data_IF_631065676425
#
_entry.id   IF_631065676425
#
_cell.length_a   1.000
_cell.length_b   1.000
_cell.length_c   1.000
_cell.angle_alpha   90.00
_cell.angle_beta   90.00
_cell.angle_gamma   90.00
#
_symmetry.space_group_name_H-M   'P 1'
#
loop_
_entity.id
_entity.type
_entity.pdbx_description
1 polymer ?
#
# COMPACT_ATOMS: atom_id res chain seq x y z
N UNK A 1 -49.25 -39.12 -18.67
CA UNK A 1 -48.37 -39.26 -19.63
C UNK A 1 -48.61 -37.70 -20.43
N UNK A 2 -47.97 -36.81 -19.97
CA UNK A 2 -47.98 -35.16 -20.74
C UNK A 2 -46.38 -34.96 -20.88
N UNK A 3 -46.36 -34.46 -21.37
CA UNK A 3 -45.13 -33.97 -22.30
C UNK A 3 -44.69 -32.57 -22.36
N UNK A 4 -44.04 -31.83 -22.00
CA UNK A 4 -44.10 -30.57 -21.82
C UNK A 4 -42.23 -30.04 -22.16
N UNK A 5 -42.36 -30.20 -23.39
CA UNK A 5 -41.41 -29.34 -24.03
C UNK A 5 -40.67 -28.35 -23.70
N UNK A 6 -39.88 -27.96 -23.46
CA UNK A 6 -39.24 -26.54 -23.38
C UNK A 6 -38.96 -26.13 -24.58
N UNK A 7 -39.46 -25.39 -25.76
CA UNK A 7 -39.26 -25.16 -26.85
C UNK A 7 -37.60 -23.49 -26.69
N UNK A 8 -37.00 -23.88 -26.61
CA UNK A 8 -35.98 -22.97 -26.45
C UNK A 8 -35.55 -21.88 -28.02
N UNK A 9 -36.07 -20.89 -27.98
CA UNK A 9 -36.34 -19.80 -29.34
C UNK A 9 -34.90 -19.29 -29.71
N UNK A 10 -34.05 -20.14 -30.65
CA UNK A 10 -33.29 -19.85 -31.43
C UNK A 10 -32.75 -18.24 -31.87
N UNK A 11 -33.79 -17.68 -31.45
CA UNK A 11 -33.81 -16.38 -32.30
C UNK A 11 -33.26 -15.43 -31.47
N UNK A 12 -32.91 -15.49 -29.71
CA UNK A 12 -32.33 -14.50 -28.97
C UNK A 12 -30.87 -15.03 -28.42
N UNK A 13 -30.38 -15.82 -29.67
CA UNK A 13 -28.86 -16.09 -29.81
C UNK A 13 -28.11 -15.33 -30.55
N UNK A 14 -28.90 -15.02 -31.39
CA UNK A 14 -28.01 -14.67 -32.97
C UNK A 14 -27.98 -12.91 -32.82
N UNK A 15 -28.39 -12.02 -32.03
CA UNK A 15 -28.52 -10.83 -31.32
C UNK A 15 -27.13 -10.39 -30.44
N UNK A 16 -26.81 -11.44 -29.61
CA UNK A 16 -26.38 -11.07 -28.59
C UNK A 16 -24.81 -11.41 -29.28
N UNK A 17 -24.81 -12.73 -30.13
CA UNK A 17 -23.33 -12.88 -30.94
C UNK A 17 -22.79 -11.71 -31.87
N UNK A 18 -24.16 -10.62 -32.56
CA UNK A 18 -24.06 -9.39 -33.34
C UNK A 18 -23.37 -8.55 -32.48
N UNK A 19 -23.95 -7.86 -30.82
CA UNK A 19 -23.91 -7.02 -30.33
C UNK A 19 -22.07 -7.28 -29.89
N UNK A 20 -21.59 -8.34 -29.34
CA UNK A 20 -20.54 -8.44 -28.98
C UNK A 20 -19.37 -8.08 -30.25
N UNK A 21 -19.57 -8.86 -31.60
CA UNK A 21 -18.84 -8.73 -32.38
C UNK A 21 -18.70 -7.39 -32.74
N UNK A 22 -19.94 -6.21 -32.24
CA UNK A 22 -19.29 -5.10 -32.62
C UNK A 22 -18.81 -4.31 -31.96
N UNK A 23 -19.21 -4.49 -30.91
CA UNK A 23 -17.61 -3.75 -29.54
C UNK A 23 -16.25 -4.53 -29.48
N UNK A 24 -16.00 -4.97 -30.09
CA UNK A 24 -14.76 -5.59 -30.26
C UNK A 24 -13.93 -5.47 -31.51
N UNK A 25 -14.97 -4.31 -32.41
CA UNK A 25 -14.30 -3.54 -33.41
C UNK A 25 -14.09 -2.03 -33.26
N UNK A 26 -14.48 -1.42 -32.41
CA UNK A 26 -14.35 -0.31 -31.95
C UNK A 26 -13.28 -0.06 -30.79
N UNK A 27 -12.81 -1.39 -30.43
CA UNK A 27 -11.17 -1.23 -29.57
C UNK A 27 -9.90 -1.22 -30.88
N UNK A 28 -9.83 -1.45 -32.09
CA UNK A 28 -8.61 -1.59 -32.39
C UNK A 28 -8.55 -0.34 -33.32
N UNK A 29 -9.09 0.49 -33.05
CA UNK A 29 -9.07 2.26 -34.02
C UNK A 29 -8.31 3.00 -33.56
N UNK A 30 -7.80 2.64 -32.06
CA UNK A 30 -6.82 4.02 -31.27
C UNK A 30 -5.80 3.34 -31.04
N UNK A 31 -4.50 2.88 -31.71
CA UNK A 31 -3.65 2.57 -31.03
C UNK A 31 -2.38 3.11 -32.26
N UNK A 32 -2.81 4.36 -33.28
CA UNK A 32 -1.32 4.80 -34.06
C UNK A 32 -1.42 6.16 -34.36
N UNK A 33 -1.83 6.72 -32.42
CA UNK A 33 -1.28 7.98 -32.62
C UNK A 33 -0.35 8.71 -31.58
N UNK A 34 -0.14 7.90 -30.70
CA UNK A 34 0.49 8.28 -29.66
C UNK A 34 1.61 8.06 -29.54
N UNK A 35 2.60 7.46 -30.64
CA UNK A 35 4.19 7.47 -30.40
C UNK A 35 5.10 8.56 -30.22
N UNK A 36 4.50 10.26 -30.76
CA UNK A 36 5.46 11.38 -30.95
C UNK A 36 5.27 12.19 -30.27
N UNK A 37 4.54 12.29 -29.16
CA UNK A 37 4.91 13.45 -28.42
C UNK A 37 5.56 13.51 -26.42
N UNK A 38 5.79 12.37 -26.46
CA UNK A 38 6.38 12.08 -25.29
C UNK A 38 8.11 12.29 -25.44
N UNK A 39 8.83 12.58 -26.64
CA UNK A 39 10.54 12.86 -26.93
C UNK A 39 10.05 14.05 -27.09
N UNK A 40 9.59 15.27 -26.72
CA UNK A 40 9.92 16.76 -26.66
C UNK A 40 9.71 17.33 -25.79
N UNK A 41 9.59 16.92 -24.50
CA UNK A 41 9.42 17.80 -23.23
C UNK A 41 10.60 17.18 -22.44
N UNK A 42 11.48 16.23 -22.31
CA UNK A 42 12.60 16.21 -21.79
C UNK A 42 13.39 17.09 -21.85
N UNK A 43 13.89 17.95 -23.10
CA UNK A 43 15.03 18.55 -23.28
C UNK A 43 15.03 19.70 -22.69
N UNK A 44 13.86 20.28 -22.32
CA UNK A 44 13.49 21.80 -22.11
C UNK A 44 13.89 22.30 -20.66
N UNK A 45 13.84 21.20 -19.61
CA UNK A 45 14.38 21.43 -17.65
C UNK A 45 15.35 21.38 -17.65
N UNK A 46 16.45 21.90 -18.28
CA UNK A 46 17.73 22.08 -17.50
C UNK A 46 18.33 23.83 -17.85
N UNK A 47 17.46 24.69 -17.36
CA UNK A 47 17.98 25.73 -17.19
C UNK A 47 17.46 27.11 -16.35
N UNK A 48 18.05 26.82 -15.15
CA UNK A 48 17.91 27.94 -14.16
C UNK A 48 17.67 27.79 -13.24
N UNK A 49 18.45 26.84 -12.08
CA UNK A 49 18.77 27.25 -10.70
C UNK A 49 18.92 28.42 -10.44
N UNK A 50 17.38 28.48 -9.07
CA UNK A 50 17.19 29.99 -8.75
C UNK A 50 17.30 29.43 -7.30
N UNK A 51 17.82 29.17 -6.75
CA UNK A 51 17.75 28.91 -4.64
C UNK A 51 16.85 29.24 -4.39
N UNK A 52 15.83 28.93 -4.24
CA UNK A 52 14.47 29.14 -3.24
C UNK A 52 14.82 29.02 -1.03
N UNK A 53 14.99 30.52 -1.33
CA UNK A 53 15.49 30.56 0.35
C UNK A 53 14.21 30.49 1.31
N UNK A 54 13.69 29.63 0.85
CA UNK A 54 12.11 29.80 1.83
C UNK A 54 11.78 28.33 2.48
N UNK A 55 13.12 27.41 2.30
CA UNK A 55 12.96 26.21 2.71
C UNK A 55 13.61 25.60 3.34
N UNK A 56 14.70 26.71 4.48
CA UNK A 56 15.07 26.83 4.99
C UNK A 56 14.60 26.61 6.12
N UNK A 57 13.25 26.94 6.71
CA UNK A 57 12.91 27.72 7.99
C UNK A 57 11.56 26.09 8.61
N UNK A 58 11.84 25.63 7.75
CA UNK A 58 11.23 23.68 8.43
C UNK A 58 12.21 22.61 8.82
N UNK A 59 13.13 22.36 8.68
CA UNK A 59 13.79 21.09 8.80
C UNK A 59 14.28 21.87 10.26
N UNK A 60 13.98 20.47 10.90
CA UNK A 60 14.48 20.09 12.40
C UNK A 60 16.24 20.57 12.33
N UNK A 61 16.64 21.36 13.28
CA UNK A 61 17.91 21.27 13.25
C UNK A 61 18.83 19.92 13.54
N UNK A 62 18.35 19.07 13.85
CA UNK A 62 19.12 17.34 13.33
C UNK A 62 19.23 17.07 12.19
N UNK A 63 18.24 17.51 11.10
CA UNK A 63 18.25 17.29 9.86
C UNK A 63 19.48 18.37 8.92
N UNK A 64 19.95 19.37 9.53
CA UNK A 64 20.48 20.18 8.81
C UNK A 64 21.96 19.96 8.92
N UNK A 65 22.17 19.49 9.69
CA UNK A 65 23.69 18.66 9.50
C UNK A 65 24.02 17.92 8.87
N UNK A 66 23.05 16.48 8.76
CA UNK A 66 23.19 15.62 7.60
C UNK A 66 23.71 15.54 6.19
N UNK A 67 22.94 17.05 5.40
CA UNK A 67 23.37 17.42 4.51
C UNK A 67 24.20 18.12 4.17
N UNK A 68 24.90 18.93 5.44
CA UNK A 68 26.14 19.70 4.55
C UNK A 68 27.40 18.58 5.07
N UNK A 69 27.43 17.37 5.42
CA UNK A 69 28.39 16.74 6.02
C UNK A 69 28.76 15.75 4.81
N UNK A 70 27.47 15.32 3.43
CA UNK A 70 27.43 14.10 2.63
C UNK A 70 27.83 14.86 1.60
N UNK A 71 28.17 16.09 1.52
CA UNK A 71 28.38 16.73 0.18
C UNK A 71 30.19 16.87 0.26
N UNK A 72 30.99 16.47 1.13
CA UNK A 72 32.30 16.29 1.15
C UNK A 72 32.99 14.73 0.92
N UNK A 73 32.83 14.15 0.03
CA UNK A 73 33.20 12.97 0.00
C UNK A 73 34.58 12.06 0.15
N UNK A 74 35.24 13.27 1.01
CA UNK A 74 36.83 13.13 1.28
C UNK A 74 36.83 12.70 2.98
N UNK A 75 36.76 11.41 2.97
CA UNK A 75 36.74 11.66 5.16
C UNK A 75 35.74 10.95 5.77
N UNK A 76 34.55 10.67 5.45
CA UNK A 76 33.92 9.59 6.59
C UNK A 76 34.47 8.56 6.94
N UNK A 77 34.87 8.31 8.58
CA UNK A 77 35.35 7.04 8.39
C UNK A 77 34.56 5.92 8.50
N UNK A 78 34.87 4.89 8.44
CA UNK A 78 33.80 3.25 8.40
C UNK A 78 33.03 3.79 9.60
N UNK A 79 33.68 4.38 10.90
CA UNK A 79 32.98 4.34 11.68
C UNK A 79 31.50 5.29 12.01
N UNK A 80 31.47 6.43 10.91
CA UNK A 80 30.34 6.92 10.74
C UNK A 80 29.47 6.42 9.56
N UNK A 81 29.62 5.80 8.59
CA UNK A 81 29.25 5.47 7.79
C UNK A 81 28.32 4.03 8.67
N UNK A 82 29.04 3.24 9.68
CA UNK A 82 28.45 1.82 9.82
C UNK A 82 27.21 2.58 10.90
N UNK A 83 27.34 3.67 12.13
CA UNK A 83 26.48 4.50 12.46
C UNK A 83 25.62 4.71 11.75
N UNK A 84 25.07 5.42 10.70
CA UNK A 84 24.66 6.07 9.91
C UNK A 84 23.42 4.65 9.18
N UNK A 85 24.39 3.80 8.53
CA UNK A 85 23.59 2.36 8.08
C UNK A 85 22.90 2.05 9.36
N UNK A 86 23.58 1.39 10.46
CA UNK A 86 22.77 1.02 11.59
C UNK A 86 21.20 2.01 11.98
N UNK A 87 21.54 3.08 12.27
CA UNK A 87 20.50 3.93 12.19
C UNK A 87 19.21 3.65 11.32
N UNK A 88 19.88 3.95 10.33
CA UNK A 88 18.50 3.94 9.06
C UNK A 88 18.08 2.17 8.83
N UNK A 89 18.80 1.11 9.39
CA UNK A 89 18.37 0.05 9.77
C UNK A 89 17.38 0.16 10.37
N UNK A 90 18.04 0.37 12.25
CA UNK A 90 16.91 0.50 12.95
C UNK A 90 15.88 1.15 13.17
N UNK A 91 15.72 2.49 12.09
CA UNK A 91 14.60 3.14 11.82
C UNK A 91 13.52 2.42 11.24
N UNK A 92 13.57 1.53 10.25
CA UNK A 92 12.92 0.30 9.35
C UNK A 92 12.48 -0.34 9.83
N UNK A 93 12.60 -0.82 11.15
CA UNK A 93 11.91 -1.93 11.88
C UNK A 93 10.98 -1.32 12.76
N UNK A 94 10.48 0.17 12.70
CA UNK A 94 9.43 0.82 13.12
C UNK A 94 8.52 1.54 12.16
N UNK A 95 7.69 1.23 11.74
CA UNK A 95 6.43 2.15 10.55
C UNK A 95 5.81 2.58 11.04
N UNK A 96 5.42 3.90 10.40
CA UNK A 96 4.48 4.25 10.56
C UNK A 96 3.43 4.90 9.56
N UNK A 97 2.47 4.37 9.98
CA UNK A 97 1.09 4.27 8.72
C UNK A 97 0.03 5.48 8.94
N UNK A 98 -0.46 6.44 7.84
CA UNK A 98 -1.18 6.89 8.56
C UNK A 98 -3.15 7.05 7.58
N UNK A 99 -3.91 6.44 7.75
CA UNK A 99 -4.94 6.52 6.98
C UNK A 99 -6.13 7.68 7.60
N UNK A 100 -7.61 7.94 6.40
CA UNK A 100 -8.06 9.26 6.56
C UNK A 100 -9.40 8.97 6.18
N UNK A 101 -10.39 10.25 6.25
CA UNK A 101 -11.50 9.79 6.38
C UNK A 101 -12.00 9.54 4.71
N UNK A 102 -10.93 9.97 3.65
CA UNK A 102 -11.24 9.75 2.24
C UNK A 102 -10.16 8.35 2.29
N UNK A 103 -10.85 7.13 2.36
CA UNK A 103 -10.05 5.74 2.27
C UNK A 103 -8.77 5.64 1.96
N UNK A 104 -7.77 6.00 2.23
CA UNK A 104 -6.54 6.51 1.91
C UNK A 104 -5.71 6.08 2.89
N UNK A 105 -4.39 5.14 2.58
CA UNK A 105 -3.31 5.32 3.41
C UNK A 105 -1.77 6.04 3.04
N UNK A 106 -1.47 6.88 3.28
CA UNK A 106 -0.48 7.71 3.12
C UNK A 106 0.85 7.03 2.68
N UNK A 107 1.05 5.46 2.73
CA UNK A 107 1.80 4.61 2.07
C UNK A 107 1.30 3.36 0.82
N UNK A 108 2.11 3.65 0.05
CA UNK A 108 1.70 2.41 -0.74
C UNK A 108 2.88 1.09 -0.62
N UNK A 109 4.05 1.23 0.28
CA UNK A 109 4.52 0.31 0.04
C UNK A 109 5.31 0.76 1.48
N UNK A 110 5.73 -0.35 1.94
CA UNK A 110 6.57 0.06 3.40
C UNK A 110 7.64 -0.71 3.16
N UNK A 111 8.79 -0.91 3.60
CA UNK A 111 10.07 -1.45 3.68
C UNK A 111 10.75 -1.46 4.57
N UNK A 112 11.12 -2.65 5.37
CA UNK A 112 11.47 -3.23 6.53
C UNK A 112 13.28 -4.44 6.46
N UNK A 113 14.04 -3.71 6.86
CA UNK A 113 15.40 -4.75 6.94
C UNK A 113 14.96 -6.11 7.45
N UNK A 114 15.60 -6.97 7.16
CA UNK A 114 16.05 -8.32 7.24
C UNK A 114 16.86 -8.93 8.59
N UNK A 115 17.13 -7.63 8.91
CA UNK A 115 18.18 -7.21 10.45
C UNK A 115 17.36 -7.17 11.14
N UNK A 116 15.94 -6.74 11.12
CA UNK A 116 14.95 -6.46 12.57
C UNK A 116 15.41 -7.99 13.11
N UNK A 117 15.05 -7.85 14.00
CA UNK A 117 14.07 -9.20 15.00
C UNK A 117 12.41 -8.94 15.34
N UNK A 118 12.37 -7.65 15.68
CA UNK A 118 11.03 -7.56 16.06
C UNK A 118 10.36 -6.13 14.69
N UNK A 119 9.43 -6.02 14.40
CA UNK A 119 8.65 -5.33 13.49
C UNK A 119 7.64 -4.67 14.16
N UNK A 120 7.75 -2.92 14.50
CA UNK A 120 6.31 -2.51 15.11
C UNK A 120 6.04 -1.49 13.93
N UNK A 121 4.58 -2.00 13.76
CA UNK A 121 4.08 -0.50 12.90
C UNK A 121 2.62 -0.17 14.00
N UNK A 122 2.99 1.47 13.54
CA UNK A 122 1.70 2.06 14.11
C UNK A 122 1.21 2.59 12.80
N UNK A 123 -0.01 2.61 13.05
CA UNK A 123 -0.74 3.31 12.38
C UNK A 123 -1.66 4.49 13.16
N UNK A 124 -1.98 5.79 12.35
CA UNK A 124 -2.36 6.95 12.73
C UNK A 124 -3.85 7.08 12.17
N UNK A 125 -5.07 7.76 12.62
CA UNK A 125 -6.17 7.90 12.09
C UNK A 125 -6.08 9.17 11.92
N UNK A 126 -5.99 9.92 10.94
CA UNK A 126 -5.93 11.45 10.66
C UNK A 126 -7.34 12.07 10.07
N UNK A 127 -8.10 11.53 10.26
CA UNK A 127 -9.21 11.64 10.35
C UNK A 127 -10.50 12.65 11.27
N UNK A 128 -11.91 12.16 11.43
CA UNK A 128 -12.11 12.75 12.75
C UNK A 128 -13.45 11.91 12.90
N UNK A 129 -14.21 10.69 11.91
CA UNK A 129 -14.60 10.23 12.12
C UNK A 129 -14.71 9.03 12.91
N UNK A 130 -15.93 8.63 13.77
CA UNK A 130 -16.00 7.10 14.63
C UNK A 130 -16.20 6.32 13.84
N UNK A 131 -15.45 4.93 14.80
CA UNK A 131 -14.72 4.00 14.28
C UNK A 131 -15.89 3.03 14.02
N UNK A 132 -17.08 3.41 13.79
CA UNK A 132 -17.92 1.83 13.68
C UNK A 132 -18.59 2.60 12.29
N UNK A 133 -17.64 3.74 11.83
CA UNK A 133 -18.50 4.73 10.15
C UNK A 133 -17.34 4.49 9.70
N UNK A 134 -15.84 4.75 9.97
CA UNK A 134 -14.63 4.98 9.09
C UNK A 134 -13.20 3.86 9.52
N UNK A 135 -13.54 3.34 10.92
CA UNK A 135 -12.54 2.53 11.33
C UNK A 135 -11.36 1.94 10.06
N UNK A 136 -10.21 2.01 10.74
CA UNK A 136 -9.32 1.71 9.83
C UNK A 136 -8.31 0.85 11.23
N UNK A 137 -7.97 0.12 10.49
CA UNK A 137 -7.14 -1.02 11.15
C UNK A 137 -5.48 -1.45 10.32
N UNK A 138 -4.81 -2.35 10.26
CA UNK A 138 -3.40 -2.47 9.74
C UNK A 138 -3.27 -4.01 9.84
N UNK A 139 -3.28 -4.58 8.54
CA UNK A 139 -3.44 -6.10 8.57
C UNK A 139 -2.30 -6.26 7.62
N UNK A 140 -1.41 -7.37 8.19
CA UNK A 140 -0.48 -8.25 6.90
C UNK A 140 -0.62 -9.31 6.56
N UNK A 141 -0.58 -10.07 5.66
CA UNK A 141 -0.78 -11.17 5.16
C UNK A 141 -0.44 -11.67 3.95
N UNK A 142 0.82 -12.64 3.70
CA UNK A 142 0.63 -13.42 2.03
C UNK A 142 0.11 -12.73 1.11
N UNK A 143 0.89 -12.17 -0.14
CA UNK A 143 -0.04 -11.50 -1.24
C UNK A 143 -1.19 -12.57 -1.57
N UNK A 144 -1.23 -13.89 -1.75
CA UNK A 144 -1.98 -14.59 -2.15
C UNK A 144 -2.76 -14.82 -1.16
N UNK A 145 -2.76 -14.54 0.01
CA UNK A 145 -3.83 -14.84 1.04
C UNK A 145 -4.94 -13.13 1.50
N UNK A 146 -4.15 -12.64 0.92
CA UNK A 146 -5.04 -10.74 1.21
C UNK A 146 -6.27 -10.64 0.88
N UNK A 147 -7.07 -11.35 -0.42
CA UNK A 147 -8.47 -11.07 -0.80
C UNK A 147 -9.62 -12.25 0.16
N UNK A 148 -9.21 -13.63 0.67
CA UNK A 148 -9.40 -14.47 0.87
C UNK A 148 -9.75 -14.18 2.59
N UNK A 149 -8.52 -13.49 3.27
CA UNK A 149 -8.78 -13.03 4.91
C UNK A 149 -9.37 -11.27 4.63
N UNK A 150 -9.13 -10.96 4.03
CA UNK A 150 -10.16 -9.29 3.86
C UNK A 150 -11.56 -9.71 3.76
N UNK A 151 -11.69 -10.96 2.47
CA UNK A 151 -13.19 -10.82 2.51
C UNK A 151 -13.53 -11.82 3.78
N UNK A 152 -13.08 -12.32 4.59
CA UNK A 152 -13.58 -13.19 5.78
C UNK A 152 -13.83 -12.16 6.92
N UNK A 153 -13.32 -11.14 6.99
CA UNK A 153 -12.98 -10.00 8.30
C UNK A 153 -14.14 -9.75 7.93
N UNK A 154 -14.53 -9.29 7.06
CA UNK A 154 -16.13 -9.01 6.87
C UNK A 154 -16.79 -9.62 8.16
N UNK A 155 -17.14 -10.87 7.81
CA UNK A 155 -17.60 -11.79 9.09
C UNK A 155 -17.47 -11.50 10.60
N UNK A 156 -16.00 -11.52 10.72
CA UNK A 156 -15.50 -11.61 12.27
C UNK A 156 -15.70 -10.11 12.88
N UNK A 157 -16.34 -9.24 12.01
CA UNK A 157 -17.01 -7.90 13.05
C UNK A 157 -16.25 -6.85 13.64
N UNK A 158 -16.70 -5.89 14.38
CA UNK A 158 -15.76 -4.23 14.69
C UNK A 158 -15.21 -5.67 15.96
N UNK A 159 -15.97 -6.39 16.57
CA UNK A 159 -15.41 -7.01 18.04
C UNK A 159 -14.11 -7.52 18.09
N UNK A 160 -14.03 -8.01 16.43
CA UNK A 160 -12.75 -8.94 16.30
C UNK A 160 -12.01 -7.80 15.59
N UNK A 161 -12.08 -7.11 15.72
CA UNK A 161 -11.74 -5.58 14.34
C UNK A 161 -11.59 -6.36 13.21
N UNK A 162 -12.21 -6.70 12.89
CA UNK A 162 -12.58 -7.12 11.14
C UNK A 162 -11.63 -8.16 10.72
N UNK A 163 -10.92 -9.07 11.42
CA UNK A 163 -9.66 -10.04 11.76
C UNK A 163 -10.05 -11.34 11.99
N UNK A 164 -10.11 -12.22 11.09
CA UNK A 164 -10.42 -13.45 11.35
C UNK A 164 -9.73 -14.27 12.52
N UNK A 165 -10.53 -14.89 13.30
CA UNK A 165 -10.22 -15.43 14.09
C UNK A 165 -9.19 -16.45 14.48
N UNK A 166 -8.16 -16.83 14.74
CA UNK A 166 -7.32 -17.85 15.09
C UNK A 166 -6.97 -18.46 13.03
N UNK A 167 -6.77 -17.64 11.98
CA UNK A 167 -6.43 -17.81 10.79
C UNK A 167 -4.73 -17.45 10.83
N UNK A 168 -4.53 -18.75 10.71
CA UNK A 168 -2.66 -18.60 10.45
C UNK A 168 -2.80 -17.57 9.07
N UNK A 169 -2.99 -17.69 8.14
CA UNK A 169 -2.70 -16.55 6.82
C UNK A 169 -2.85 -14.92 7.56
N UNK A 170 -3.04 -14.53 8.71
CA UNK A 170 -2.67 -13.49 9.26
C UNK A 170 -1.47 -13.54 9.75
N UNK A 171 -0.54 -12.44 9.26
CA UNK A 171 0.94 -12.79 10.01
C UNK A 171 1.22 -11.65 11.26
N UNK A 172 0.36 -10.79 11.14
CA UNK A 172 0.05 -9.74 11.79
C UNK A 172 -1.23 -8.49 11.88
N UNK A 173 -1.86 -8.05 12.60
CA UNK A 173 -2.88 -7.04 12.69
C UNK A 173 -3.19 -6.11 14.01
N UNK A 174 -3.22 -4.66 14.19
CA UNK A 174 -3.65 -3.95 14.88
C UNK A 174 -4.84 -3.70 15.41
N UNK A 175 -5.79 -3.51 16.14
CA UNK A 175 -6.81 -3.01 16.64
C UNK A 175 -7.38 -2.22 15.69
N UNK A 176 -8.79 -2.09 15.40
CA UNK A 176 -9.80 -1.06 14.66
C UNK A 176 -9.74 0.33 15.68
N UNK A 177 -9.37 1.09 14.65
CA UNK A 177 -9.26 2.94 15.77
C UNK A 177 -10.35 3.86 15.01
N UNK A 178 -10.65 4.49 15.47
CA UNK A 178 -11.22 5.46 15.13
C UNK A 178 -10.68 6.69 14.51
N UNK A 179 -11.33 8.35 14.16
CA UNK A 179 -10.39 9.47 14.04
C UNK A 179 -9.74 9.88 15.40
N UNK A 180 -8.54 10.69 15.23
CA UNK A 180 -7.63 10.83 15.92
C UNK A 180 -6.73 9.90 16.94
N UNK A 181 -7.02 8.58 16.90
CA UNK A 181 -6.57 7.99 17.47
C UNK A 181 -5.37 6.97 16.79
N UNK A 182 -4.78 6.42 17.70
CA UNK A 182 -3.58 5.56 17.13
C UNK A 182 -3.45 4.40 17.78
N UNK A 183 -2.75 3.12 17.45
CA UNK A 183 -2.52 2.06 17.77
C UNK A 183 -0.92 1.21 16.85
N UNK A 184 -0.90 0.29 18.05
CA UNK A 184 0.66 -0.42 17.29
C UNK A 184 0.70 -1.93 17.36
N UNK A 185 1.18 -2.25 16.18
CA UNK A 185 1.31 -3.64 16.62
C UNK A 185 2.80 -4.17 16.34
N UNK A 186 3.28 -5.27 17.38
CA UNK A 186 5.01 -5.17 17.19
C UNK A 186 4.66 -7.48 16.74
N UNK A 187 5.46 -7.56 15.86
CA UNK A 187 5.49 -9.39 15.34
C UNK A 187 7.26 -9.50 15.19
N UNK A 188 7.36 -10.78 15.31
CA UNK A 188 8.91 -11.38 14.89
C UNK A 188 8.74 -11.28 13.61
N UNK A 189 10.27 -10.73 13.10
CA UNK A 189 10.42 -11.14 11.78
C UNK A 189 10.61 -11.86 11.27
N UNK A 190 11.10 -13.22 11.83
CA UNK A 190 11.25 -14.68 11.80
C UNK A 190 9.50 -15.18 10.94
N UNK A 191 8.74 -14.15 11.21
CA UNK A 191 7.41 -14.37 10.60
C UNK A 191 7.17 -14.22 8.59
N UNK A 192 8.42 -13.57 8.14
CA UNK A 192 8.42 -13.31 6.72
C UNK A 192 10.03 -13.72 6.63
N UNK A 193 10.05 -13.61 4.98
CA UNK A 193 11.13 -13.81 4.22
C UNK A 193 11.39 -13.01 3.41
N UNK A 194 13.01 -12.90 2.83
CA UNK A 194 13.32 -11.86 1.75
C UNK A 194 13.16 -12.33 0.51
N UNK A 195 12.16 -11.92 -0.53
CA UNK A 195 12.06 -12.25 -1.84
C UNK A 195 10.49 -12.70 -1.57
N UNK A 196 9.63 -13.13 -0.66
CA UNK A 196 8.10 -13.11 -0.51
C UNK A 196 7.49 -12.04 -0.71
N UNK A 197 6.15 -12.07 -1.27
CA UNK A 197 4.91 -10.83 -1.57
C UNK A 197 4.15 -11.07 -0.63
N UNK A 198 4.36 -9.92 -0.08
CA UNK A 198 3.60 -9.38 1.12
C UNK A 198 2.56 -8.32 0.91
N UNK A 199 1.12 -8.52 1.53
CA UNK A 199 -0.01 -7.33 1.44
C UNK A 199 -0.04 -6.51 2.42
N UNK A 200 -0.09 -5.76 3.30
CA UNK A 200 -0.83 -4.65 3.85
C UNK A 200 -1.87 -4.14 3.70
N UNK A 201 -3.41 -4.20 4.47
CA UNK A 201 -4.27 -3.55 4.14
C UNK A 201 -5.41 -3.21 5.62
N UNK A 202 -6.14 -2.74 5.17
CA UNK A 202 -7.30 -2.15 6.00
C UNK A 202 -8.43 -3.11 5.71
N UNK A 203 -9.20 -4.09 6.79
CA UNK A 203 -10.09 -5.21 6.71
C UNK A 203 -11.19 -4.33 7.49
N UNK A 204 -11.44 -3.04 7.49
CA UNK A 204 -13.08 -2.57 7.43
C UNK A 204 -13.73 -3.41 6.34
N UNK A 205 -15.04 -3.38 6.48
CA UNK A 205 -15.80 -3.83 5.46
C UNK A 205 -15.53 -2.80 4.36
N UNK A 206 -15.18 -3.31 2.92
CA UNK A 206 -14.89 -2.51 1.86
C UNK A 206 -13.61 -1.29 1.80
N UNK A 207 -12.83 -1.18 2.33
CA UNK A 207 -11.58 -0.79 2.55
C UNK A 207 -10.67 -1.14 2.13
N UNK A 208 -10.31 -2.28 2.44
CA UNK A 208 -9.64 -3.17 1.45
C UNK A 208 -9.37 -2.92 -0.16
N UNK A 209 -10.33 -2.34 -0.61
CA UNK A 209 -10.64 -2.07 -2.03
C UNK A 209 -9.20 -1.16 -2.27
N UNK A 210 -9.20 -0.44 -2.04
CA UNK A 210 -7.97 1.02 -2.12
C UNK A 210 -7.27 1.03 -0.78
N UNK A 211 -7.30 0.90 0.48
CA UNK A 211 -6.35 1.09 1.74
C UNK A 211 -5.87 -0.22 1.36
N UNK A 212 -4.52 -0.31 0.83
CA UNK A 212 -4.03 -1.41 0.76
C UNK A 212 -2.45 -1.12 -0.06
N UNK A 213 -1.22 -1.40 0.36
CA UNK A 213 0.15 -1.91 -0.01
C UNK A 213 0.58 -2.85 -0.14
N UNK A 214 2.15 -2.67 -0.42
CA UNK A 214 3.28 -3.77 -0.67
C UNK A 214 3.97 -3.82 0.39
N UNK A 215 4.59 -5.21 1.46
CA UNK A 215 5.34 -4.83 2.27
C UNK A 215 6.33 -5.70 1.92
N UNK A 216 7.65 -5.35 1.69
CA UNK A 216 9.09 -5.76 1.36
C UNK A 216 9.75 -5.87 2.42
N UNK A 217 10.65 -6.96 2.67
CA UNK A 217 11.88 -7.23 3.54
C UNK A 217 13.21 -6.96 2.46
N UNK A 218 13.74 -6.26 3.18
CA UNK A 218 15.53 -5.83 2.39
C UNK A 218 16.22 -6.06 2.90
N UNK A 219 17.65 -6.88 2.03
CA UNK A 219 18.41 -6.76 2.87
C UNK A 219 19.37 -5.74 3.23
#
# INVERSE_FOLDING_TARGET
MSDSGLGFSHKRFIGLIVVIGMLVLLFEGISIFGGNIIKAQVERSTSKNHPNKNIEKRLHPAMALSEKEISNNDGLSDDVVDAVVNFVAADSCNQIIEGNDMLQFNLKEMVVSSSCSEITVTLKHTGAMPVNVMGHNWVLTNTADFMPVATAGGGAGLGNNYVPVNDARVIAASAVIGGGAETSVTFSSDLLSTGEDYTFFCSFPGHYAIMKGSFVVRD
#
